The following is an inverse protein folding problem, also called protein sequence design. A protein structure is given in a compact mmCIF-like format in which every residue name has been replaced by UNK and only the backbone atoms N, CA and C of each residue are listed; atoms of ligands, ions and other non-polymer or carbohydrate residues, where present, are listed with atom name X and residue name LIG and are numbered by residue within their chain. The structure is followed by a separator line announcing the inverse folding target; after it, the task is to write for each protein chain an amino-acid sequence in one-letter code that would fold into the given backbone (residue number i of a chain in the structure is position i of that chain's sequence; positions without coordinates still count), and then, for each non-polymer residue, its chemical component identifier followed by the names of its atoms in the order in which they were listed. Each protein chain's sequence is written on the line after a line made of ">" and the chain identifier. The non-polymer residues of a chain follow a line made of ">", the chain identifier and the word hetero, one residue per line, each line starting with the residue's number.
data_IF_554316052205
#
_entry.id   IF_554316052205
#
_cell.length_a   1.000
_cell.length_b   1.000
_cell.length_c   1.000
_cell.angle_alpha   90.00
_cell.angle_beta   90.00
_cell.angle_gamma   90.00
#
_symmetry.space_group_name_H-M   'P 1'
#
loop_
_entity.id
_entity.type
_entity.pdbx_description
1 polymer ?
#
# COMPACT_ATOMS: atom_id res chain seq x y z
N UNK A 1 -19.28 -0.60 6.75
CA UNK A 1 -19.06 -0.88 7.93
C UNK A 1 -19.09 -2.77 7.05
N UNK A 2 -20.14 -3.03 6.70
CA UNK A 2 -21.01 -4.73 6.50
C UNK A 2 -20.14 -5.35 5.48
N UNK A 3 -19.37 -4.09 4.60
CA UNK A 3 -18.75 -4.83 3.18
C UNK A 3 -17.46 -4.81 3.42
N UNK A 4 -16.54 -3.44 4.01
CA UNK A 4 -15.56 -3.95 4.69
C UNK A 4 -14.95 -5.12 5.63
N UNK A 5 -16.10 -5.72 6.60
CA UNK A 5 -15.97 -6.77 7.53
C UNK A 5 -15.71 -8.26 6.59
N UNK A 6 -16.75 -8.37 5.67
CA UNK A 6 -17.52 -9.04 4.85
C UNK A 6 -16.06 -9.35 3.69
N UNK A 7 -15.66 -8.18 3.42
CA UNK A 7 -14.59 -8.51 2.14
C UNK A 7 -13.19 -8.85 2.94
N UNK A 8 -12.64 -8.23 4.30
CA UNK A 8 -11.59 -9.03 4.73
C UNK A 8 -12.11 -10.05 4.83
N UNK A 9 -13.04 -10.76 5.92
CA UNK A 9 -13.03 -12.09 6.20
C UNK A 9 -12.91 -13.33 5.03
N UNK A 10 -13.42 -12.82 3.74
CA UNK A 10 -13.03 -13.94 2.71
C UNK A 10 -11.70 -13.55 2.46
N UNK A 11 -10.99 -12.39 2.22
CA UNK A 11 -9.53 -12.03 1.94
C UNK A 11 -8.47 -13.31 3.24
N UNK A 12 -9.01 -13.15 4.63
CA UNK A 12 -8.59 -13.85 5.48
C UNK A 12 -8.52 -15.40 5.15
N UNK A 13 -9.68 -15.95 5.15
CA UNK A 13 -9.94 -17.55 4.73
C UNK A 13 -9.06 -17.73 3.20
N UNK A 14 -9.46 -16.68 2.78
CA UNK A 14 -9.15 -17.16 1.15
C UNK A 14 -7.43 -17.38 1.45
N UNK A 15 -6.63 -16.37 1.66
CA UNK A 15 -5.01 -16.19 2.22
C UNK A 15 -4.80 -16.90 3.64
N UNK A 16 -5.54 -17.53 4.12
CA UNK A 16 -4.84 -17.94 5.79
C UNK A 16 -3.99 -18.63 5.86
N UNK A 17 -3.55 -19.66 4.66
CA UNK A 17 -2.24 -20.16 4.48
C UNK A 17 -0.88 -19.41 4.48
N UNK A 18 -1.40 -18.48 4.20
CA UNK A 18 -0.42 -17.45 3.36
C UNK A 18 0.11 -16.35 4.99
N UNK A 19 -0.97 -16.39 5.51
CA UNK A 19 -0.81 -15.13 6.81
C UNK A 19 -0.22 -16.37 7.74
N UNK A 20 -0.99 -17.17 8.40
CA UNK A 20 -0.49 -18.14 8.85
C UNK A 20 1.54 -18.48 8.73
N UNK A 21 1.44 -19.09 7.65
CA UNK A 21 2.77 -19.13 7.62
C UNK A 21 3.42 -18.09 7.81
N UNK A 22 3.12 -16.79 7.16
CA UNK A 22 3.94 -15.18 7.63
C UNK A 22 4.05 -14.84 9.21
N UNK A 23 3.03 -14.78 9.72
CA UNK A 23 2.89 -14.96 10.77
C UNK A 23 4.29 -15.38 11.99
N UNK A 24 4.27 -17.19 11.52
CA UNK A 24 5.24 -17.69 12.48
C UNK A 24 6.78 -17.40 11.62
N UNK A 25 6.79 -17.30 10.53
CA UNK A 25 8.20 -16.89 9.88
C UNK A 25 8.25 -14.91 10.28
N UNK A 26 7.53 -14.58 10.47
CA UNK A 26 7.54 -12.83 11.15
C UNK A 26 8.41 -13.19 12.46
N UNK A 27 7.63 -13.55 13.18
CA UNK A 27 7.86 -13.97 14.57
C UNK A 27 9.01 -14.53 15.08
N UNK A 28 9.89 -15.57 14.49
CA UNK A 28 10.87 -16.22 14.21
C UNK A 28 12.10 -15.17 13.57
N UNK A 29 11.67 -14.19 12.83
CA UNK A 29 12.89 -13.22 12.74
C UNK A 29 12.42 -12.00 12.92
N UNK A 30 11.97 -11.70 14.01
CA UNK A 30 10.59 -10.50 14.51
C UNK A 30 11.94 -9.43 14.11
N UNK A 31 13.19 -9.10 14.89
CA UNK A 31 14.16 -8.08 15.10
C UNK A 31 14.82 -7.79 13.51
N UNK A 32 15.18 -8.53 12.86
CA UNK A 32 15.19 -8.36 11.86
C UNK A 32 13.91 -7.57 10.96
N UNK A 33 12.49 -8.12 11.12
CA UNK A 33 11.91 -7.95 10.28
C UNK A 33 11.36 -6.36 10.73
N UNK A 34 11.54 -5.98 11.85
CA UNK A 34 11.07 -4.78 12.52
C UNK A 34 12.21 -3.77 11.77
N UNK A 35 13.50 -4.30 11.75
CA UNK A 35 14.46 -3.06 11.23
C UNK A 35 14.56 -2.71 9.98
N UNK A 36 13.96 -4.12 9.25
CA UNK A 36 13.86 -3.90 7.82
C UNK A 36 12.66 -2.87 7.56
N UNK A 37 11.00 -3.21 8.06
CA UNK A 37 10.20 -2.32 8.28
C UNK A 37 10.62 -0.53 8.53
N UNK A 38 11.68 -0.62 9.48
CA UNK A 38 12.20 1.16 9.72
C UNK A 38 12.58 1.57 8.59
N UNK A 39 13.65 0.87 8.62
CA UNK A 39 14.60 1.28 6.92
C UNK A 39 13.80 2.00 6.09
N UNK A 40 12.66 0.23 5.67
CA UNK A 40 11.74 0.63 4.32
C UNK A 40 11.05 2.01 4.36
N UNK A 41 10.44 2.10 5.37
CA UNK A 41 9.55 3.04 5.46
C UNK A 41 10.34 4.76 5.80
N UNK A 42 11.45 4.77 6.38
CA UNK A 42 12.26 5.87 6.17
C UNK A 42 12.65 5.92 4.58
N UNK A 43 13.10 4.97 3.55
CA UNK A 43 13.58 5.16 2.11
C UNK A 43 12.12 5.32 1.45
N UNK A 44 11.15 5.02 2.04
CA UNK A 44 9.51 5.67 1.29
C UNK A 44 8.90 7.02 1.38
N UNK A 45 9.31 7.51 2.97
CA UNK A 45 8.79 8.91 2.84
C UNK A 45 9.58 9.71 2.39
N UNK A 46 11.33 9.52 2.62
CA UNK A 46 12.73 10.04 1.69
C UNK A 46 12.14 10.37 0.00
N UNK A 47 11.72 8.94 -1.05
CA UNK A 47 11.48 9.04 -2.19
C UNK A 47 10.04 9.62 -2.55
N UNK A 48 9.24 9.56 -1.51
CA UNK A 48 8.00 10.22 -1.98
C UNK A 48 8.01 11.53 -1.84
N UNK A 49 8.48 12.16 -0.93
CA UNK A 49 9.00 14.02 -0.55
C UNK A 49 9.62 14.44 -2.16
N UNK A 50 10.64 13.31 -2.59
CA UNK A 50 10.85 13.97 -4.00
C UNK A 50 10.45 13.75 -5.10
N UNK A 51 9.59 13.01 -5.27
CA UNK A 51 8.66 12.42 -6.20
C UNK A 51 7.62 13.36 -6.05
N UNK A 52 7.23 13.56 -4.87
CA UNK A 52 6.24 14.69 -4.91
C UNK A 52 6.25 16.27 -5.08
N UNK A 53 7.50 16.83 -4.46
CA UNK A 53 7.90 18.01 -5.04
C UNK A 53 8.31 17.92 -6.63
N UNK A 54 8.84 16.76 -7.19
CA UNK A 54 9.26 16.97 -8.88
C UNK A 54 7.67 17.45 -9.58
N UNK A 55 6.68 16.41 -9.21
CA UNK A 55 5.48 16.05 -9.64
C UNK A 55 4.63 17.46 -9.14
N UNK A 56 4.95 18.38 -7.89
CA UNK A 56 4.22 19.91 -7.57
C UNK A 56 4.78 20.50 -8.51
N UNK A 57 6.22 20.62 -8.63
CA UNK A 57 6.79 21.72 -9.74
C UNK A 57 6.14 21.67 -11.19
N UNK A 58 6.12 20.00 -11.78
CA UNK A 58 6.12 20.39 -13.50
C UNK A 58 4.59 20.33 -13.60
N UNK A 59 3.65 20.20 -12.61
CA UNK A 59 2.30 20.05 -12.98
C UNK A 59 1.33 20.89 -12.25
N UNK A 60 2.05 21.79 -11.13
CA UNK A 60 1.06 22.41 -10.52
C UNK A 60 0.31 21.95 -8.96
N UNK A 61 0.08 20.42 -9.10
CA UNK A 61 -0.24 19.70 -8.08
C UNK A 61 -0.11 19.06 -6.91
N UNK A 62 -0.82 19.48 -5.93
CA UNK A 62 -0.13 18.84 -4.49
C UNK A 62 -0.95 17.96 -4.12
N UNK A 63 -1.51 17.45 -4.30
CA UNK A 63 -2.52 16.14 -4.04
C UNK A 63 -3.39 15.38 -5.36
N UNK A 64 -3.60 14.31 -4.83
CA UNK A 64 -4.49 13.54 -5.78
C UNK A 64 -6.03 13.41 -5.06
N UNK A 65 -7.08 13.23 -6.38
CA UNK A 65 -8.68 12.80 -5.88
C UNK A 65 -8.80 11.88 -4.43
N UNK A 66 -7.86 10.43 -4.62
CA UNK A 66 -7.50 9.66 -3.53
C UNK A 66 -7.87 10.28 -2.19
N UNK A 67 -6.42 11.20 -2.44
CA UNK A 67 -6.11 11.41 -0.97
C UNK A 67 -7.19 12.79 -0.34
N UNK A 68 -7.59 13.98 -1.04
CA UNK A 68 -8.47 14.50 -1.18
C UNK A 68 -10.32 13.83 -0.52
N UNK A 69 -10.59 12.67 -1.12
CA UNK A 69 -11.60 11.11 -0.60
C UNK A 69 -11.47 11.31 0.57
N UNK A 70 -10.01 10.54 1.14
CA UNK A 70 -9.50 9.90 2.21
C UNK A 70 -9.77 11.20 3.53
N UNK A 71 -9.03 12.40 3.21
CA UNK A 71 -9.20 13.91 3.95
C UNK A 71 -10.21 14.05 4.07
N UNK A 72 -11.73 14.02 3.36
CA UNK A 72 -13.03 14.62 3.72
C UNK A 72 -13.83 13.56 4.02
N UNK A 73 -13.64 12.03 4.14
CA UNK A 73 -13.66 11.07 4.92
C UNK A 73 -13.62 11.01 6.20
N UNK A 74 -12.58 11.64 6.68
CA UNK A 74 -11.96 11.64 8.13
C UNK A 74 -12.15 12.74 8.77
N UNK A 75 -13.02 14.21 7.88
CA UNK A 75 -13.67 15.06 8.60
C UNK A 75 -14.99 14.41 9.59
N UNK A 76 -15.87 13.53 8.85
CA UNK A 76 -17.03 13.16 8.91
C UNK A 76 -17.43 11.50 9.36
N UNK A 77 -16.33 11.02 9.40
CA UNK A 77 -16.22 9.29 9.87
C UNK A 77 -15.20 9.00 10.13
N UNK A 78 -14.57 9.50 11.14
CA UNK A 78 -12.95 9.52 11.26
C UNK A 78 -12.70 8.06 11.98
N UNK A 79 -13.37 7.39 12.60
CA UNK A 79 -13.48 5.76 13.17
C UNK A 79 -13.51 5.03 11.76
N UNK A 80 -14.15 4.67 10.96
CA UNK A 80 -14.02 4.41 9.73
C UNK A 80 -13.40 4.24 8.55
N UNK A 81 -12.58 5.58 8.07
CA UNK A 81 -11.63 6.06 7.81
C UNK A 81 -10.35 5.37 8.18
N UNK A 82 -10.35 5.71 9.51
CA UNK A 82 -8.44 5.02 10.41
C UNK A 82 -8.55 3.63 10.20
N UNK A 83 -10.08 2.71 10.67
CA UNK A 83 -10.51 1.42 10.05
C UNK A 83 -10.04 1.11 8.38
N UNK A 84 -10.45 1.65 7.59
CA UNK A 84 -10.72 1.33 6.39
C UNK A 84 -9.39 1.57 5.76
N UNK A 85 -8.71 2.65 5.83
CA UNK A 85 -7.17 3.31 5.69
C UNK A 85 -6.07 2.40 6.33
N UNK A 86 -6.03 2.37 7.05
CA UNK A 86 -4.73 1.80 8.11
C UNK A 86 -4.95 0.20 8.48
N UNK A 87 -6.18 -0.75 8.27
CA UNK A 87 -6.37 -1.64 8.56
C UNK A 87 -6.76 -2.35 7.76
N UNK A 88 -8.21 -2.50 7.23
CA UNK A 88 -8.56 -2.91 6.09
C UNK A 88 -7.64 -3.25 5.01
N UNK A 89 -7.43 -2.03 4.21
CA UNK A 89 -6.95 -1.74 2.75
C UNK A 89 -5.34 -2.62 3.10
N UNK A 90 -4.31 -2.38 3.99
CA UNK A 90 -3.15 -2.99 3.80
C UNK A 90 -2.81 -4.63 3.34
N UNK A 91 -4.29 -4.79 4.63
CA UNK A 91 -4.60 -6.55 4.91
C UNK A 91 -4.95 -6.61 3.45
N UNK A 92 -6.09 -6.25 2.59
CA UNK A 92 -6.50 -6.93 1.74
C UNK A 92 -5.73 -6.41 0.38
N UNK A 93 -4.81 -5.64 0.84
CA UNK A 93 -4.35 -4.86 -0.82
C UNK A 93 -2.83 -5.44 -0.63
N UNK A 94 -2.19 -6.13 0.34
CA UNK A 94 -1.17 -6.99 0.04
C UNK A 94 -1.30 -8.51 0.21
N UNK A 95 -2.69 -8.94 0.62
CA UNK A 95 -3.05 -10.26 -0.01
C UNK A 95 -3.14 -10.26 -1.09
N UNK A 96 -3.61 -9.77 -1.64
CA UNK A 96 -3.66 -9.27 -3.65
C UNK A 96 -2.57 -8.98 -4.26
N UNK A 97 -2.15 -8.14 -4.02
CA UNK A 97 -1.23 -7.55 -4.67
C UNK A 97 0.63 -8.29 -4.70
N UNK A 98 0.66 -9.04 -3.38
CA UNK A 98 2.14 -9.36 -3.05
C UNK A 98 1.90 -10.55 -3.10
N UNK A 99 0.57 -11.27 -2.31
CA UNK A 99 0.48 -12.64 -2.10
C UNK A 99 -0.09 -13.49 -3.11
N UNK A 100 -1.06 -12.68 -4.08
CA UNK A 100 -0.87 -13.45 -5.61
C UNK A 100 -0.49 -12.80 -6.46
N UNK A 101 -0.65 -11.19 -6.81
CA UNK A 101 0.04 -10.82 -8.30
C UNK A 101 1.44 -11.28 -8.23
N UNK A 102 2.14 -10.35 -7.16
CA UNK A 102 3.21 -10.79 -7.28
C UNK A 102 3.78 -11.74 -7.08
N UNK A 103 3.52 -12.61 -6.21
CA UNK A 103 3.92 -14.59 -6.31
C UNK A 103 3.81 -15.10 -7.37
N UNK A 104 2.59 -14.65 -8.57
CA UNK A 104 2.89 -15.14 -9.68
C UNK A 104 3.28 -14.92 -10.24
N UNK A 105 3.42 -13.85 -10.70
CA UNK A 105 4.47 -13.27 -11.53
C UNK A 105 5.78 -13.57 -11.24
N UNK A 106 6.30 -13.57 -10.06
CA UNK A 106 7.76 -13.70 -9.81
C UNK A 106 8.42 -15.20 -9.39
N UNK A 107 6.94 -16.54 -9.56
CA UNK A 107 7.48 -17.91 -10.08
C UNK A 107 7.76 -17.82 -11.51
N UNK A 108 7.81 -16.78 -12.41
CA UNK A 108 7.84 -17.36 -13.90
C UNK A 108 8.54 -15.60 -14.25
N UNK A 109 8.81 -14.83 -13.38
CA UNK A 109 10.27 -13.78 -13.98
C UNK A 109 10.98 -12.98 -13.10
N UNK A 110 11.74 -12.06 -13.13
CA UNK A 110 12.68 -11.65 -13.00
C UNK A 110 11.79 -10.98 -11.32
N UNK A 111 12.69 -10.55 -10.52
CA UNK A 111 12.11 -9.82 -9.03
C UNK A 111 11.61 -8.17 -9.94
N UNK A 112 12.15 -7.94 -11.05
CA UNK A 112 12.30 -6.29 -10.92
C UNK A 112 11.00 -6.15 -12.19
N UNK A 113 10.48 -7.48 -12.81
CA UNK A 113 9.44 -7.46 -13.93
C UNK A 113 8.11 -7.52 -13.03
N UNK A 114 8.64 -8.71 -11.95
CA UNK A 114 7.26 -8.91 -11.11
C UNK A 114 6.95 -7.95 -10.05
N UNK A 115 7.94 -6.94 -9.75
CA UNK A 115 7.70 -5.95 -8.83
C UNK A 115 7.00 -4.54 -9.34
N UNK A 116 7.98 -4.35 -10.88
CA UNK A 116 7.23 -3.09 -11.83
C UNK A 116 5.61 -3.76 -12.21
N UNK A 117 4.96 -4.85 -12.43
CA UNK A 117 4.06 -4.98 -12.68
C UNK A 117 3.22 -4.68 -11.72
N UNK A 118 2.95 -5.76 -10.88
CA UNK A 118 2.40 -5.74 -9.50
C UNK A 118 1.96 -4.34 -8.55
N UNK A 119 3.66 -3.46 -9.01
CA UNK A 119 3.54 -2.31 -8.55
C UNK A 119 2.64 -1.34 -9.14
N UNK A 120 2.34 -1.20 -10.56
CA UNK A 120 1.76 -0.35 -11.38
C UNK A 120 0.26 -1.17 -11.10
N UNK A 121 -0.23 -2.24 -11.58
CA UNK A 121 -1.63 -2.73 -10.74
C UNK A 121 -2.29 -1.80 -9.37
N UNK A 122 -1.60 -2.17 -8.05
CA UNK A 122 -1.41 -1.15 -7.01
C UNK A 122 -1.45 -0.18 -7.27
N UNK A 123 -0.73 0.82 -7.89
CA UNK A 123 -0.74 2.13 -8.14
C UNK A 123 -2.29 2.64 -9.07
N UNK A 124 -2.50 2.24 -10.00
CA UNK A 124 -3.32 2.22 -10.35
C UNK A 124 -5.32 2.05 -9.90
N UNK A 125 -5.31 1.41 -8.67
CA UNK A 125 -6.69 1.31 -8.08
C UNK A 125 -6.65 2.68 -6.94
N UNK A 126 -5.61 3.22 -6.98
CA UNK A 126 -6.16 4.82 -6.30
C UNK A 126 -6.35 5.62 -7.52
N UNK A 127 -6.57 5.11 -8.33
CA UNK A 127 -6.80 6.46 -9.89
C UNK A 127 -8.69 5.46 -10.13
N UNK A 128 -9.49 4.56 -9.44
CA UNK A 128 -10.62 4.45 -10.16
C UNK A 128 -11.26 5.51 -9.89
N UNK A 129 -11.51 6.70 -9.42
CA UNK A 129 -12.43 7.53 -9.06
C UNK A 129 -12.33 8.16 -10.37
N UNK A 130 -10.94 8.83 -11.19
CA UNK A 130 -10.16 9.46 -12.24
C UNK A 130 -11.52 8.54 -13.89
N UNK A 131 -11.51 6.90 -13.96
CA UNK A 131 -12.48 6.51 -14.56
C UNK A 131 -13.60 6.76 -14.69
N UNK A 132 -14.21 7.22 -13.56
CA UNK A 132 -16.09 7.55 -13.40
C UNK A 132 -16.00 9.10 -13.23
N UNK A 133 -15.06 10.22 -13.65
CA UNK A 133 -14.60 11.50 -13.50
C UNK A 133 -13.93 11.97 -14.75
N UNK A 134 -13.57 10.82 -15.20
CA UNK A 134 -13.23 11.20 -16.60
C UNK A 134 -11.63 12.55 -16.35
N UNK A 135 -11.20 12.77 -15.03
CA UNK A 135 -10.43 13.69 -14.98
C UNK A 135 -9.15 12.72 -14.45
N UNK A 136 -8.38 12.96 -15.18
CA UNK A 136 -6.52 11.77 -15.40
C UNK A 136 -5.61 13.14 -14.87
N UNK A 137 -5.98 14.04 -14.12
CA UNK A 137 -4.93 15.15 -14.11
C UNK A 137 -3.98 14.74 -13.24
N UNK A 138 -4.23 14.37 -11.77
CA UNK A 138 -3.43 13.81 -11.07
C UNK A 138 -2.74 12.22 -11.19
N UNK A 139 -3.06 11.85 -12.65
CA UNK A 139 -2.28 10.42 -13.05
C UNK A 139 -0.73 10.58 -13.10
N UNK A 140 -0.13 11.79 -12.88
CA UNK A 140 1.37 11.77 -12.39
C UNK A 140 1.79 11.14 -11.09
N UNK A 141 1.26 11.13 -10.12
CA UNK A 141 1.02 10.53 -8.75
C UNK A 141 0.98 8.93 -8.65
N UNK A 142 0.71 8.38 -10.14
CA UNK A 142 0.97 6.75 -10.59
C UNK A 142 2.49 6.98 -10.04
N UNK A 143 3.24 7.41 -9.98
CA UNK A 143 4.96 6.91 -10.19
C UNK A 143 5.04 6.86 -8.16
N UNK A 144 4.27 7.79 -7.56
CA UNK A 144 4.33 7.69 -6.11
C UNK A 144 3.39 6.42 -5.37
N UNK A 145 2.47 5.99 -6.00
CA UNK A 145 1.64 4.60 -5.29
C UNK A 145 2.31 3.63 -6.27
N UNK A 146 2.72 3.87 -7.14
CA UNK A 146 3.56 2.59 -7.63
C UNK A 146 5.51 2.57 -6.98
N UNK A 147 5.91 3.39 -6.60
CA UNK A 147 7.15 3.41 -6.03
C UNK A 147 6.93 2.65 -4.85
N UNK A 148 5.82 3.17 -4.03
CA UNK A 148 5.27 2.53 -2.45
C UNK A 148 5.03 0.95 -3.22
N UNK A 149 4.57 1.12 -3.44
CA UNK A 149 3.92 -0.50 -4.28
C UNK A 149 5.54 -1.27 -4.47
N UNK A 150 6.22 -0.97 -4.95
CA UNK A 150 8.16 -1.49 -5.38
C UNK A 150 8.50 -1.83 -4.41
N UNK A 151 8.71 -0.85 -3.12
CA UNK A 151 8.84 -0.89 -1.68
C UNK A 151 8.67 -1.86 -0.82
N UNK A 152 7.06 -2.18 -0.96
CA UNK A 152 6.20 -3.00 -0.74
C UNK A 152 6.44 -4.36 -1.05
N UNK A 153 6.92 -4.83 -2.43
CA UNK A 153 7.36 -6.04 -3.16
C UNK A 153 8.60 -5.91 -2.45
N UNK A 154 9.31 -4.81 -2.83
CA UNK A 154 10.85 -5.51 -2.07
C UNK A 154 10.70 -5.90 -0.89
N UNK A 155 10.21 -5.67 0.19
CA UNK A 155 9.77 -6.36 1.90
C UNK A 155 9.36 -7.32 1.89
N UNK A 156 8.39 -7.57 0.83
CA UNK A 156 8.06 -9.15 0.83
C UNK A 156 9.24 -9.89 0.40
N UNK A 157 9.71 -9.84 -1.00
CA UNK A 157 10.95 -10.56 -1.27
C UNK A 157 12.16 -10.88 -0.56
N UNK A 158 12.62 -9.87 0.78
CA UNK A 158 13.83 -9.85 1.53
C UNK A 158 13.22 -10.08 2.83
N UNK A 159 11.83 -10.60 3.47
CA UNK A 159 11.63 -10.44 4.40
C UNK A 159 10.76 -12.42 4.25
N UNK A 160 10.65 -12.87 3.12
CA UNK A 160 10.03 -13.90 3.32
C UNK A 160 8.42 -13.97 3.89
N UNK A 161 8.02 -12.91 4.16
CA UNK A 161 6.50 -12.69 5.23
C UNK A 161 5.80 -11.64 4.09
N UNK A 162 4.57 -11.88 4.53
CA UNK A 162 3.24 -11.11 4.06
C UNK A 162 3.43 -10.13 5.30
N UNK A 163 3.40 -10.30 6.11
CA UNK A 163 3.16 -9.01 7.50
C UNK A 163 4.27 -7.78 7.69
N UNK A 164 5.59 -8.06 6.61
CA UNK A 164 6.03 -7.24 6.60
C UNK A 164 5.76 -5.55 5.50
N UNK A 165 5.45 -6.04 4.14
CA UNK A 165 4.44 -5.15 3.86
C UNK A 165 3.02 -4.62 4.20
N UNK A 166 2.60 -5.62 4.87
CA UNK A 166 1.23 -5.18 5.55
C UNK A 166 1.56 -4.23 6.61
N UNK A 167 2.80 -4.26 7.38
CA UNK A 167 3.28 -3.07 8.80
C UNK A 167 3.24 -2.20 8.42
N UNK A 168 4.47 -2.27 6.90
CA UNK A 168 4.93 -1.25 6.32
C UNK A 168 4.09 -0.23 5.81
N UNK A 169 2.71 -0.91 4.92
CA UNK A 169 1.54 0.08 4.49
C UNK A 169 0.68 0.62 5.25
N UNK A 170 0.45 -0.56 6.70
CA UNK A 170 0.12 0.25 7.84
C UNK A 170 0.58 1.64 8.17
N UNK A 171 1.94 1.35 8.73
CA UNK A 171 2.28 2.69 9.24
C UNK A 171 2.57 3.75 8.02
N UNK A 172 2.66 3.50 6.75
CA UNK A 172 2.50 4.50 5.69
C UNK A 172 1.22 5.17 5.73
N UNK A 173 0.14 4.52 6.21
CA UNK A 173 -1.09 5.07 5.96
C UNK A 173 -1.58 5.95 7.16
N UNK A 174 -0.70 5.44 8.48
CA UNK A 174 -1.37 5.48 9.59
C UNK A 174 -0.66 7.41 9.60
N UNK A 175 0.46 7.30 9.45
CA UNK A 175 1.37 8.63 9.30
C UNK A 175 0.43 9.33 8.34
N UNK A 176 0.61 9.18 7.16
CA UNK A 176 -0.63 9.79 6.15
C UNK A 176 -1.83 10.59 6.73
N UNK A 177 -2.97 9.54 7.61
CA UNK A 177 -3.73 10.15 8.47
C UNK A 177 -3.82 10.79 9.20
N UNK A 178 -2.80 10.72 10.50
CA UNK A 178 -2.58 11.53 11.52
C UNK A 178 -1.98 12.71 11.39
N UNK A 179 -1.37 12.61 9.98
CA UNK A 179 -0.59 14.08 9.30
C UNK A 179 -2.18 15.26 8.77
N UNK A 180 -3.12 14.70 8.62
CA UNK A 180 -4.21 15.11 7.97
C UNK A 180 -4.87 15.74 9.49
N UNK A 181 -4.45 15.05 10.44
CA UNK A 181 -5.56 15.35 11.65
C UNK A 181 -4.75 16.59 12.52
N UNK A 182 -3.47 16.88 12.24
CA UNK A 182 -2.85 17.57 13.11
C UNK A 182 -2.61 19.24 11.59
#
# INVERSE_FOLDING_TARGET
>A
LCIYLFTLAITIWLAYPLLKKGFIYFKAHLRYNLLLVLVLICATYFANLILSILIGILTGMETTQNQQAIEASSRFIPLLTLFSTCFFAPIVEECVFRGGVFTKLRSKTSFLLASLISSLLFGSIHFINAFFTLDFSDLPFLLVYSGIGMVLAYGYEKSNTIFVPILLHFLNNLIAVLAMLL
#
